data_IF_056552358843
#
_entry.id   IF_056552358843
#
_cell.length_a   1.000
_cell.length_b   1.000
_cell.length_c   1.000
_cell.angle_alpha   90.00
_cell.angle_beta   90.00
_cell.angle_gamma   90.00
#
_symmetry.space_group_name_H-M   'P 1'
#
loop_
_entity.id
_entity.type
_entity.pdbx_description
1 polymer ?
#
# COMPACT_ATOMS: atom_id res chain seq x y z
N UNK A 1 -4.29 -1.91 -13.45
CA UNK A 1 -3.53 -0.95 -13.09
C UNK A 1 -3.26 -1.57 -11.69
N UNK A 2 -2.22 -1.03 -11.47
CA UNK A 2 -2.09 -1.26 -9.79
C UNK A 2 -2.79 -0.23 -8.75
N UNK A 3 -3.40 -0.88 -7.70
CA UNK A 3 -3.70 0.05 -6.83
C UNK A 3 -3.00 1.95 -6.45
N UNK A 4 -1.50 1.59 -6.05
CA UNK A 4 -0.92 2.51 -6.04
C UNK A 4 0.59 2.46 -6.89
N UNK A 5 1.20 3.04 -7.28
CA UNK A 5 2.94 3.16 -7.23
C UNK A 5 4.04 3.45 -6.56
N UNK A 6 5.14 2.81 -6.29
CA UNK A 6 6.24 3.13 -4.90
C UNK A 6 7.39 3.82 -5.98
N UNK A 7 7.82 4.57 -5.18
CA UNK A 7 9.05 5.20 -5.24
C UNK A 7 10.04 4.60 -3.99
N UNK A 8 11.14 3.51 -4.67
CA UNK A 8 11.14 2.72 -4.09
C UNK A 8 12.61 3.92 -3.21
N UNK A 9 13.17 5.46 -3.93
CA UNK A 9 14.41 6.14 -3.63
C UNK A 9 13.92 7.00 -2.52
N UNK A 10 11.91 7.11 -1.95
CA UNK A 10 11.47 7.87 -0.75
C UNK A 10 10.92 6.55 0.14
N UNK A 11 10.59 5.66 0.15
CA UNK A 11 10.20 4.50 0.64
C UNK A 11 11.02 3.99 1.77
N UNK A 12 11.12 4.11 3.35
CA UNK A 12 11.14 3.40 4.07
C UNK A 12 11.11 2.26 5.07
N UNK A 13 10.59 1.49 4.01
CA UNK A 13 9.90 0.55 4.07
C UNK A 13 9.26 0.15 5.73
N UNK A 14 8.99 1.31 6.38
CA UNK A 14 8.37 1.57 7.71
C UNK A 14 6.82 0.60 8.02
N UNK A 15 5.95 0.56 6.95
CA UNK A 15 5.12 -0.23 6.93
C UNK A 15 4.00 0.95 7.43
N UNK A 16 3.93 2.53 7.20
CA UNK A 16 2.82 2.92 7.57
C UNK A 16 1.93 3.11 6.77
N UNK A 17 2.08 3.02 5.51
CA UNK A 17 1.23 2.60 4.33
C UNK A 17 -0.12 1.65 4.88
N UNK A 18 0.36 0.40 5.18
CA UNK A 18 0.11 -0.36 5.91
C UNK A 18 -0.71 -0.43 6.79
N UNK A 19 -0.14 0.05 7.87
CA UNK A 19 -1.29 0.53 8.98
C UNK A 19 -2.35 1.52 9.04
N UNK A 20 -2.41 2.34 8.19
CA UNK A 20 -3.30 3.92 7.79
C UNK A 20 -4.39 3.06 6.90
N UNK A 21 -3.81 2.28 6.28
CA UNK A 21 -5.03 1.58 5.03
C UNK A 21 -6.45 1.18 5.82
N UNK A 22 -7.88 1.30 5.26
CA UNK A 22 -8.38 1.58 6.28
C UNK A 22 -9.43 0.19 5.79
N UNK A 23 -8.95 -0.56 4.87
CA UNK A 23 -9.42 -1.42 4.04
C UNK A 23 -8.51 -2.55 4.09
N UNK A 24 -7.63 -2.85 4.69
CA UNK A 24 -6.57 -3.54 4.78
C UNK A 24 -5.97 -4.25 3.47
N UNK A 25 -5.44 -3.22 2.50
CA UNK A 25 -5.43 -3.79 0.59
C UNK A 25 -3.86 -4.01 0.23
N UNK A 26 -3.54 -3.33 1.27
CA UNK A 26 -1.81 -3.27 1.57
C UNK A 26 -0.78 -3.95 2.77
N UNK A 27 0.31 -4.88 2.11
CA UNK A 27 1.10 -6.02 3.17
C UNK A 27 1.99 -5.22 2.21
N UNK A 28 3.58 -6.03 3.33
CA UNK A 28 4.93 -5.41 2.90
C UNK A 28 5.12 -6.87 2.17
N UNK A 29 5.92 -7.12 0.98
CA UNK A 29 6.33 -7.93 0.39
C UNK A 29 7.34 -8.36 1.16
N UNK A 30 8.17 -9.30 0.52
CA UNK A 30 9.29 -9.73 0.82
C UNK A 30 10.34 -9.51 0.98
N UNK A 31 10.74 -8.23 -0.25
CA UNK A 31 11.78 -7.29 -0.19
C UNK A 31 11.60 -5.96 0.39
N UNK A 32 10.43 -5.92 1.41
CA UNK A 32 9.66 -5.11 2.39
C UNK A 32 8.89 -4.08 1.70
N UNK A 33 8.66 -4.24 0.34
CA UNK A 33 8.70 -2.62 -0.13
C UNK A 33 6.56 -3.04 -0.22
N UNK A 34 5.94 -2.16 -0.16
CA UNK A 34 4.35 -2.35 -0.12
C UNK A 34 3.85 -3.15 -1.03
N UNK A 35 2.87 -3.67 -0.73
CA UNK A 35 2.38 -4.43 -2.18
C UNK A 35 0.91 -4.30 -1.42
N UNK A 36 -0.04 -4.09 -3.07
CA UNK A 36 -1.42 -4.25 -3.09
C UNK A 36 -1.93 -6.17 -2.53
N UNK A 37 -3.03 -6.28 -1.88
CA UNK A 37 -3.78 -7.46 -1.87
C UNK A 37 -3.77 -7.96 -3.10
N UNK A 38 -3.86 -8.91 -3.97
CA UNK A 38 -3.97 -9.35 -4.83
C UNK A 38 -5.35 -9.54 -4.69
N UNK A 39 -6.25 -9.74 -5.79
CA UNK A 39 -7.74 -9.72 -5.83
C UNK A 39 -8.71 -9.31 -5.19
N UNK A 40 -8.29 -8.74 -4.51
CA UNK A 40 -8.88 -7.60 -3.30
C UNK A 40 -9.13 -5.68 -3.79
N UNK A 41 -8.83 -5.88 -4.95
CA UNK A 41 -8.75 -4.33 -5.05
C UNK A 41 -10.02 -3.52 -5.41
N UNK A 42 -11.30 -4.32 -5.32
CA UNK A 42 -12.71 -3.87 -5.44
C UNK A 42 -13.15 -3.66 -4.07
N UNK A 43 -12.17 -3.64 -2.87
CA UNK A 43 -13.06 -3.34 -1.96
C UNK A 43 -11.45 -2.10 -1.26
N UNK A 44 -11.18 -1.74 -2.33
CA UNK A 44 -10.14 -0.34 -2.03
C UNK A 44 -11.23 1.01 -2.45
N UNK A 45 -11.59 2.11 -0.93
CA UNK A 45 -12.81 3.09 -1.07
C UNK A 45 -12.02 4.22 -1.57
N UNK A 46 -10.99 4.20 -2.12
CA UNK A 46 -9.97 5.43 -2.62
C UNK A 46 -9.77 6.57 -1.58
N UNK A 47 -9.09 6.07 -0.84
CA UNK A 47 -9.12 6.94 0.39
C UNK A 47 -7.72 7.72 0.68
N UNK A 48 -6.77 6.95 -0.28
CA UNK A 48 -5.75 7.87 -0.47
C UNK A 48 -4.63 7.65 0.48
N UNK A 49 -4.99 7.29 2.12
CA UNK A 49 -4.14 7.34 2.93
C UNK A 49 -2.89 6.52 3.11
N UNK A 50 -2.82 5.68 2.15
CA UNK A 50 -1.19 4.60 1.83
C UNK A 50 -0.34 5.52 1.06
N UNK A 51 -0.90 6.93 0.33
CA UNK A 51 0.02 7.87 -0.84
C UNK A 51 0.23 8.94 0.32
N UNK A 52 -0.38 9.47 1.10
CA UNK A 52 0.05 10.45 2.02
C UNK A 52 0.78 10.63 3.14
N UNK A 53 1.48 8.74 3.24
CA UNK A 53 2.18 8.70 4.56
C UNK A 53 4.11 8.86 4.29
#
# INVERSE_FOLDING_TARGET
MPLFTIDRASCRRDGLCVAVCPASLVRLGEDGYPEPLAGKERHCIRCGHCVAV
#
